data_IF_310103780010
#
_entry.id   IF_310103780010
#
_cell.length_a   1.000
_cell.length_b   1.000
_cell.length_c   1.000
_cell.angle_alpha   90.00
_cell.angle_beta   90.00
_cell.angle_gamma   90.00
#
_symmetry.space_group_name_H-M   'P 1'
#
loop_
_entity.id
_entity.type
_entity.pdbx_description
1 polymer ?
#
# COMPACT_ATOMS: atom_id res chain seq x y z
N UNK A 1 0.14 7.03 -2.24
CA UNK A 1 0.58 5.18 -2.05
C UNK A 1 -0.79 4.60 -2.50
N UNK A 2 -1.06 4.86 -3.63
CA UNK A 2 -1.62 3.60 -4.32
C UNK A 2 -1.75 3.57 -5.58
N UNK A 3 -1.47 4.62 -6.33
CA UNK A 3 -1.45 4.22 -8.02
C UNK A 3 0.04 4.31 -8.28
N UNK A 4 0.60 4.83 -7.52
CA UNK A 4 2.70 5.00 -7.71
C UNK A 4 2.87 3.79 -7.93
N UNK A 5 4.64 4.13 -8.46
CA UNK A 5 5.46 3.07 -8.93
C UNK A 5 5.70 2.39 -7.61
N UNK A 6 5.55 2.92 -6.48
CA UNK A 6 5.40 1.81 -4.84
C UNK A 6 4.44 2.00 -4.50
N UNK A 7 3.30 2.17 -4.48
CA UNK A 7 1.83 2.31 -3.97
C UNK A 7 1.63 0.88 -4.18
N UNK A 8 0.23 0.71 -3.42
CA UNK A 8 -0.30 -0.60 -2.96
C UNK A 8 -0.82 -1.26 -4.79
N UNK A 9 -1.53 -0.76 -5.61
CA UNK A 9 -1.56 -1.11 -6.66
C UNK A 9 -0.66 -2.15 -7.18
N UNK A 10 0.88 -1.43 -6.65
CA UNK A 10 2.19 -2.04 -7.59
C UNK A 10 2.39 -3.43 -6.74
N UNK A 11 2.43 -3.30 -4.95
CA UNK A 11 2.45 -4.55 -4.48
C UNK A 11 1.72 -5.08 -4.84
N UNK A 12 0.21 -5.22 -4.92
CA UNK A 12 -1.02 -5.93 -5.53
C UNK A 12 -0.47 -6.40 -7.25
N UNK A 13 -0.14 -6.06 -7.51
CA UNK A 13 0.29 -6.13 -8.85
C UNK A 13 0.84 -6.65 -9.11
N UNK A 14 2.42 -6.79 -8.47
CA UNK A 14 3.51 -7.71 -8.66
C UNK A 14 3.32 -9.10 -8.38
N UNK A 15 2.22 -9.11 -6.91
CA UNK A 15 2.24 -10.68 -6.33
C UNK A 15 1.26 -10.86 -7.14
N UNK A 16 0.20 -10.27 -7.33
CA UNK A 16 -0.70 -11.14 -8.14
C UNK A 16 -0.31 -11.77 -9.34
N UNK A 17 -0.14 -11.38 -10.38
CA UNK A 17 0.49 -11.62 -11.49
C UNK A 17 2.01 -12.92 -11.42
N UNK A 18 2.56 -12.62 -10.56
CA UNK A 18 3.60 -13.75 -9.71
C UNK A 18 3.51 -14.64 -9.31
N UNK A 19 2.24 -14.62 -8.27
CA UNK A 19 1.28 -15.94 -7.82
C UNK A 19 0.46 -16.84 -9.23
N UNK A 20 -0.16 -15.99 -10.05
CA UNK A 20 -0.42 -16.68 -11.12
C UNK A 20 0.64 -17.29 -12.36
N UNK A 21 1.41 -16.73 -12.45
CA UNK A 21 2.36 -17.55 -13.09
C UNK A 21 3.35 -18.29 -12.64
N UNK A 22 3.44 -18.58 -10.99
CA UNK A 22 4.55 -19.37 -10.29
C UNK A 22 4.81 -20.98 -10.94
N UNK A 23 5.80 -21.34 -11.03
CA UNK A 23 5.97 -22.57 -12.04
C UNK A 23 6.28 -23.07 -10.91
N UNK A 24 6.17 -24.40 -10.71
CA UNK A 24 6.47 -25.62 -10.08
C UNK A 24 6.02 -25.56 -8.46
N UNK A 25 4.66 -25.08 -8.90
CA UNK A 25 3.64 -24.79 -7.16
C UNK A 25 3.99 -25.35 -6.33
N UNK A 26 3.85 -26.67 -6.87
CA UNK A 26 4.06 -28.20 -5.22
C UNK A 26 5.38 -28.60 -5.14
N UNK A 27 6.26 -28.08 -5.84
CA UNK A 27 7.75 -28.02 -5.59
C UNK A 27 8.14 -27.01 -4.69
N UNK A 28 7.55 -25.87 -4.80
CA UNK A 28 7.83 -24.69 -4.66
C UNK A 28 6.96 -24.02 -3.21
N UNK A 29 6.02 -25.00 -2.93
CA UNK A 29 4.85 -24.61 -2.35
C UNK A 29 5.17 -23.57 -0.93
N UNK A 30 6.01 -23.56 -0.26
CA UNK A 30 5.97 -22.79 0.98
C UNK A 30 6.48 -21.48 0.38
N UNK A 31 6.94 -20.63 -1.05
CA UNK A 31 7.23 -19.45 -1.44
C UNK A 31 6.07 -19.28 -2.49
N UNK A 32 5.29 -20.64 -3.16
CA UNK A 32 4.01 -19.49 -3.70
C UNK A 32 2.97 -19.51 -3.00
N UNK A 33 3.06 -20.56 -1.55
CA UNK A 33 2.12 -19.33 -0.62
C UNK A 33 2.27 -18.34 -0.10
N UNK A 34 3.68 -17.90 0.08
CA UNK A 34 3.79 -16.99 0.67
C UNK A 34 2.87 -15.98 -0.77
N UNK A 35 3.91 -15.55 -1.77
CA UNK A 35 3.60 -14.82 -2.23
C UNK A 35 1.93 -14.75 -2.53
N UNK A 36 1.59 -15.94 -2.99
CA UNK A 36 -0.67 -15.42 -2.67
C UNK A 36 -1.25 -15.10 -1.24
N UNK A 37 -0.29 -15.56 -0.04
CA UNK A 37 -1.18 -14.87 1.22
C UNK A 37 -0.65 -13.42 1.36
N UNK A 38 0.39 -12.69 0.75
CA UNK A 38 0.71 -11.81 0.78
C UNK A 38 -0.15 -10.63 -0.16
N UNK A 39 -0.08 -11.42 -1.79
CA UNK A 39 -1.35 -10.75 -2.44
C UNK A 39 -2.32 -10.84 -1.83
N UNK A 40 -3.28 -11.36 -1.31
CA UNK A 40 -4.18 -11.05 -1.06
C UNK A 40 -4.68 -10.45 0.55
N UNK A 41 -3.63 -9.92 1.17
CA UNK A 41 -3.14 -8.97 2.02
C UNK A 41 -3.13 -7.48 0.82
N UNK A 42 -2.58 -7.50 0.51
CA UNK A 42 -2.33 -6.34 -0.26
C UNK A 42 -3.84 -5.65 -1.24
N UNK A 43 -4.57 -6.59 -1.48
CA UNK A 43 -6.06 -6.49 -1.73
C UNK A 43 -6.88 -5.35 -0.67
N UNK A 44 -6.62 -5.92 0.74
CA UNK A 44 -7.20 -5.04 1.70
C UNK A 44 -6.52 -3.73 1.79
N UNK A 45 -5.10 -3.64 1.40
CA UNK A 45 -3.93 -2.42 1.46
C UNK A 45 -4.53 -1.72 0.38
N UNK A 46 -5.29 -1.95 -1.00
CA UNK A 46 -5.33 -1.41 -2.00
C UNK A 46 -7.17 -0.69 -1.71
N UNK A 47 -7.61 -1.17 -0.79
CA UNK A 47 -8.75 -0.75 -0.32
C UNK A 47 -8.91 -0.12 0.74
N UNK A 48 -7.58 -0.13 1.95
CA UNK A 48 -7.38 0.49 3.08
C UNK A 48 -7.00 2.44 2.53
N UNK A 49 -6.37 2.39 1.62
CA UNK A 49 -5.36 3.30 1.37
C UNK A 49 -6.76 4.18 0.10
N UNK A 50 -7.67 3.69 -0.47
CA UNK A 50 -8.69 4.12 -1.21
C UNK A 50 -9.55 4.63 -0.77
N UNK A 51 -9.76 3.96 0.94
CA UNK A 51 -10.86 4.72 2.15
C UNK A 51 -10.09 5.72 2.47
N UNK A 52 -9.26 5.54 2.69
CA UNK A 52 -8.25 6.87 3.63
C UNK A 52 -7.94 7.69 2.34
N UNK A 53 -7.84 8.41 1.09
CA UNK A 53 -8.21 9.16 0.05
C UNK A 53 -9.51 9.34 0.28
N UNK A 54 -10.68 8.87 0.00
CA UNK A 54 -12.05 9.09 -0.06
C UNK A 54 -12.38 9.78 1.56
N UNK A 55 -11.93 9.54 2.64
CA UNK A 55 -11.91 9.98 4.10
C UNK A 55 -11.40 11.10 3.67
N UNK A 56 -10.04 11.44 3.39
CA UNK A 56 -9.45 12.24 3.82
C UNK A 56 -10.26 13.64 2.67
N UNK A 57 -10.79 13.65 1.85
CA UNK A 57 -11.30 14.50 0.52
C UNK A 57 -12.71 14.84 1.36
N UNK A 58 -13.47 13.41 1.33
CA UNK A 58 -14.93 13.68 2.03
C UNK A 58 -15.37 14.01 3.54
N UNK A 59 -14.42 13.45 4.24
CA UNK A 59 -14.82 13.13 5.28
C UNK A 59 -15.94 12.46 6.16
N UNK A 60 -16.09 11.83 7.06
CA UNK A 60 -16.43 10.77 7.94
C UNK A 60 -18.50 10.99 7.36
N UNK A 61 -19.06 10.41 6.99
CA UNK A 61 -20.01 10.25 7.10
C UNK A 61 -20.97 11.47 7.95
N UNK A 62 -22.24 12.41 8.11
CA UNK A 62 -22.80 12.87 8.81
C UNK A 62 -24.73 12.94 9.12
N UNK A 63 -24.96 12.38 10.19
CA UNK A 63 -26.16 11.87 10.20
C UNK A 63 -27.19 12.90 9.28
N UNK A 64 -27.92 12.74 8.25
CA UNK A 64 -28.60 13.39 7.48
C UNK A 64 -27.84 14.43 6.49
N UNK A 65 -26.65 13.78 5.99
CA UNK A 65 -25.91 14.30 4.80
C UNK A 65 -27.01 13.87 3.27
N UNK A 66 -27.73 12.80 3.27
CA UNK A 66 -28.35 12.19 2.42
C UNK A 66 -29.77 13.00 2.61
N UNK A 67 -30.15 13.62 2.93
CA UNK A 67 -31.62 14.44 3.20
C UNK A 67 -31.81 15.78 2.31
N UNK A 68 -30.64 16.03 2.19
CA UNK A 68 -30.61 17.34 1.61
C UNK A 68 -30.85 17.80 0.22
N UNK A 69 -31.71 18.68 -0.42
CA UNK A 69 -31.81 18.31 -2.00
C UNK A 69 -30.67 19.18 -2.76
N UNK A 70 -29.36 19.33 -2.30
CA UNK A 70 -28.06 19.23 -2.90
C UNK A 70 -27.67 20.72 -2.68
N UNK A 71 -28.53 21.64 -2.16
CA UNK A 71 -28.30 23.22 -2.07
C UNK A 71 -27.79 24.56 -3.43
N UNK A 72 -27.86 25.53 -3.30
CA UNK A 72 -27.76 26.24 -4.04
C UNK A 72 -25.91 26.47 -4.57
N UNK A 73 -25.74 26.15 -5.99
CA UNK A 73 -24.14 25.81 -5.93
C UNK A 73 -24.14 26.99 -6.96
N UNK A 74 -24.90 28.19 -6.98
CA UNK A 74 -24.62 29.30 -8.14
C UNK A 74 -23.56 30.20 -7.30
N UNK A 75 -23.13 30.11 -6.25
CA UNK A 75 -22.34 30.76 -5.40
C UNK A 75 -20.61 30.30 -5.69
N UNK A 76 -20.29 29.29 -5.85
CA UNK A 76 -19.58 28.83 -6.01
C UNK A 76 -19.02 28.31 -4.98
N UNK A 77 -19.76 27.15 -4.22
CA UNK A 77 -19.31 26.63 -2.32
C UNK A 77 -18.31 25.94 -2.71
N UNK A 78 -17.93 25.63 -3.39
CA UNK A 78 -16.59 24.77 -3.52
C UNK A 78 -15.73 25.43 -4.34
N UNK A 79 -15.43 26.88 -4.59
CA UNK A 79 -14.30 27.55 -4.91
C UNK A 79 -12.65 27.45 -5.20
N UNK A 80 -12.51 26.99 -3.62
CA UNK A 80 -11.42 26.20 -3.42
C UNK A 80 -10.42 25.13 -4.17
N UNK A 81 -11.61 24.43 -4.70
CA UNK A 81 -11.03 23.70 -5.20
C UNK A 81 -10.53 23.75 -6.71
N UNK A 82 -10.42 24.39 -7.73
CA UNK A 82 -10.13 25.28 -8.67
C UNK A 82 -8.57 25.11 -8.48
N UNK A 83 -7.90 25.66 -7.39
CA UNK A 83 -6.36 25.46 -7.05
C UNK A 83 -5.92 24.57 -6.04
N UNK A 84 -6.66 23.31 -6.04
CA UNK A 84 -6.12 22.09 -5.48
C UNK A 84 -5.11 21.21 -6.47
N UNK A 85 -3.96 21.06 -5.99
CA UNK A 85 -3.16 20.11 -6.66
C UNK A 85 -2.98 19.26 -7.54
N UNK A 86 -4.18 18.53 -7.07
CA UNK A 86 -4.65 17.66 -8.21
C UNK A 86 -6.49 17.69 -8.32
N UNK A 87 -6.62 18.82 -9.37
CA UNK A 87 -7.96 18.57 -9.55
C UNK A 87 -8.56 17.67 -10.00
N UNK A 88 -8.16 16.99 -10.70
CA UNK A 88 -8.92 15.75 -11.15
C UNK A 88 -9.59 14.96 -9.85
N UNK A 89 -9.18 15.26 -9.04
CA UNK A 89 -9.88 14.28 -7.84
C UNK A 89 -10.96 14.89 -7.46
N UNK A 90 -11.01 16.11 -7.73
CA UNK A 90 -12.89 16.85 -7.42
C UNK A 90 -13.23 16.80 -8.58
N UNK A 91 -13.20 16.84 -9.62
CA UNK A 91 -14.08 17.18 -10.94
C UNK A 91 -14.08 15.89 -11.62
N UNK A 92 -13.22 15.27 -11.82
CA UNK A 92 -13.56 13.77 -12.06
C UNK A 92 -14.06 12.33 -11.61
N UNK A 93 -13.48 12.37 -10.34
CA UNK A 93 -13.37 11.30 -9.26
C UNK A 93 -14.37 11.96 -7.91
N UNK A 94 -14.88 13.12 -7.91
CA UNK A 94 -15.60 13.48 -6.75
C UNK A 94 -15.17 13.28 -5.71
N UNK A 95 -13.89 13.38 -5.23
CA UNK A 95 -13.10 13.00 -4.56
C UNK A 95 -12.52 11.47 -4.12
N UNK A 96 -12.91 10.48 -4.71
CA UNK A 96 -12.76 9.40 -4.88
C UNK A 96 -11.74 9.07 -4.98
N UNK A 97 -11.04 7.87 -4.67
CA UNK A 97 -9.70 6.94 -5.13
C UNK A 97 -9.80 6.47 -6.67
N UNK A 98 -8.74 6.54 -7.44
CA UNK A 98 -8.62 6.07 -8.73
C UNK A 98 -7.04 5.89 -8.75
N UNK A 99 -6.91 4.86 -9.44
CA UNK A 99 -5.55 4.27 -10.07
C UNK A 99 -4.44 4.98 -10.54
N UNK A 100 -4.59 5.98 -9.79
CA UNK A 100 -3.35 7.34 -10.33
C UNK A 100 -2.14 7.51 -9.47
N UNK A 101 -0.94 8.04 -9.83
CA UNK A 101 -0.07 8.58 -8.87
C UNK A 101 -0.03 10.11 -8.42
N UNK A 102 0.44 10.94 -7.68
CA UNK A 102 0.27 11.70 -6.69
C UNK A 102 0.04 13.13 -7.68
N UNK A 103 0.63 12.56 -9.25
CA UNK A 103 0.62 14.03 -10.47
C UNK A 103 -0.30 13.64 -10.99
N UNK A 104 -1.40 12.60 -10.93
CA UNK A 104 -2.62 11.98 -11.50
C UNK A 104 -2.34 11.28 -13.20
N UNK A 105 -1.09 10.56 -12.78
CA UNK A 105 -0.74 9.55 -14.58
C UNK A 105 -1.07 8.30 -13.91
N UNK A 106 -1.82 7.48 -14.76
CA UNK A 106 -2.27 6.55 -14.13
C UNK A 106 -1.23 4.96 -13.74
N UNK A 107 -1.77 4.48 -13.18
CA UNK A 107 -0.97 3.22 -12.74
C UNK A 107 -1.40 2.30 -13.87
N UNK A 108 0.13 1.65 -14.29
CA UNK A 108 -0.02 0.83 -15.93
C UNK A 108 0.87 -0.61 -15.66
N UNK A 109 0.51 -1.66 -16.19
CA UNK A 109 1.27 -2.54 -16.35
C UNK A 109 3.31 -2.69 -16.02
N UNK A 110 3.68 -1.08 -16.36
CA UNK A 110 5.29 -1.08 -16.56
C UNK A 110 5.97 -1.15 -15.33
N UNK A 111 5.09 -0.93 -14.09
CA UNK A 111 5.34 -1.50 -12.54
C UNK A 111 5.23 -2.98 -12.32
N UNK A 112 4.28 -3.48 -12.71
CA UNK A 112 4.76 -4.72 -12.87
C UNK A 112 5.94 -6.09 -13.47
N UNK A 113 6.29 -6.46 -12.51
CA UNK A 113 7.92 -7.21 -12.34
C UNK A 113 7.00 -8.70 -12.22
N UNK A 114 7.39 -9.58 -13.39
CA UNK A 114 7.09 -11.12 -13.45
C UNK A 114 8.01 -11.73 -14.27
N UNK A 115 8.72 -12.63 -14.10
CA UNK A 115 9.82 -13.02 -14.80
C UNK A 115 9.24 -14.40 -14.60
N UNK A 116 9.30 -15.31 -13.62
CA UNK A 116 8.32 -16.07 -13.69
C UNK A 116 9.82 -17.40 -13.14
N UNK A 117 11.21 -16.85 -12.56
CA UNK A 117 12.00 -16.99 -12.20
C UNK A 117 11.84 -16.61 -10.55
N UNK A 118 11.65 -17.48 -9.65
CA UNK A 118 12.06 -17.22 -7.71
C UNK A 118 12.57 -16.34 -7.17
N UNK A 119 13.78 -16.61 -7.58
CA UNK A 119 14.98 -15.80 -6.65
C UNK A 119 14.99 -14.27 -7.40
N UNK A 120 14.53 -14.18 -8.59
CA UNK A 120 14.76 -12.85 -9.11
C UNK A 120 13.42 -12.02 -8.67
N UNK A 121 12.18 -12.43 -9.08
CA UNK A 121 10.55 -12.43 -8.44
C UNK A 121 10.44 -11.82 -6.86
N UNK A 122 11.09 -12.97 -6.10
CA UNK A 122 11.29 -12.50 -4.86
C UNK A 122 11.95 -11.22 -4.22
N UNK A 123 13.09 -11.24 -4.98
CA UNK A 123 14.37 -9.92 -4.75
C UNK A 123 14.12 -8.41 -5.51
N UNK A 124 12.97 -8.67 -6.59
CA UNK A 124 12.37 -7.47 -6.57
C UNK A 124 11.00 -7.22 -5.68
N UNK A 125 10.63 -8.00 -5.45
CA UNK A 125 9.39 -7.76 -4.20
C UNK A 125 10.27 -7.44 -2.47
N UNK A 126 11.25 -7.63 -2.70
CA UNK A 126 12.07 -7.14 -1.13
C UNK A 126 12.43 -5.32 -1.41
N UNK A 127 12.76 -5.80 -3.14
CA UNK A 127 12.94 -4.38 -3.12
C UNK A 127 11.83 -3.12 -3.66
N UNK A 128 10.89 -3.97 -3.72
CA UNK A 128 9.61 -3.44 -3.82
C UNK A 128 9.02 -2.76 -2.53
N UNK A 129 8.96 -3.93 -1.60
CA UNK A 129 8.75 -3.42 -0.27
C UNK A 129 9.25 -2.42 0.43
N UNK A 130 10.40 -2.40 0.29
CA UNK A 130 11.52 -1.25 0.74
C UNK A 130 11.41 0.15 0.09
N UNK A 131 11.05 0.14 -1.20
CA UNK A 131 10.61 1.42 -1.75
C UNK A 131 9.24 2.21 -1.17
N UNK A 132 8.20 0.81 -1.52
CA UNK A 132 6.77 1.71 -0.84
C UNK A 132 7.11 2.07 0.81
N UNK A 133 7.60 1.40 1.21
CA UNK A 133 8.13 2.01 2.56
C UNK A 133 8.73 3.24 2.54
N UNK A 134 9.50 3.54 1.83
CA UNK A 134 10.41 4.85 1.92
C UNK A 134 9.19 5.67 1.57
N UNK A 135 8.36 5.57 0.42
CA UNK A 135 7.47 6.50 -0.18
C UNK A 135 6.51 7.09 1.48
N UNK A 136 5.81 5.81 2.04
CA UNK A 136 5.01 5.71 2.79
C UNK A 136 5.40 6.44 3.81
N UNK A 137 6.90 6.67 4.19
CA UNK A 137 7.26 7.62 5.05
C UNK A 137 7.63 8.97 5.03
N UNK A 138 7.70 8.88 3.38
CA UNK A 138 7.63 10.47 2.78
C UNK A 138 6.36 10.99 2.61
N UNK A 139 4.97 10.79 2.28
CA UNK A 139 3.90 10.75 2.52
C UNK A 139 3.68 10.98 4.29
N UNK A 140 3.74 10.39 5.15
CA UNK A 140 3.66 10.53 6.49
C UNK A 140 4.44 11.97 7.03
N UNK A 141 5.23 11.77 6.35
CA UNK A 141 6.16 13.50 6.65
C UNK A 141 5.74 14.72 5.93
N UNK A 142 4.64 14.77 4.93
CA UNK A 142 3.98 15.35 4.79
C UNK A 142 2.51 15.75 5.16
N UNK A 143 2.01 14.65 5.92
CA UNK A 143 0.31 14.52 6.75
C UNK A 143 0.36 15.25 7.66
N UNK A 144 -0.54 15.90 7.97
CA UNK A 144 -1.22 16.25 9.72
C UNK A 144 -2.40 15.48 10.13
N UNK A 145 -3.08 15.18 9.13
CA UNK A 145 -4.73 14.49 9.15
C UNK A 145 -4.19 13.17 10.05
N UNK A 146 -4.73 12.77 11.01
CA UNK A 146 -4.48 11.88 11.38
C UNK A 146 -5.05 10.40 10.68
N UNK A 147 -6.28 10.71 9.69
CA UNK A 147 -6.53 9.03 9.23
C UNK A 147 -5.40 9.10 8.10
N UNK A 148 -4.94 10.15 7.64
CA UNK A 148 -3.69 9.75 6.77
C UNK A 148 -2.65 9.24 7.59
N UNK A 149 -1.93 9.73 8.29
CA UNK A 149 -0.94 9.48 9.20
C UNK A 149 -1.38 7.59 9.73
N UNK A 150 -2.51 7.42 10.42
CA UNK A 150 -3.03 6.25 10.84
C UNK A 150 -2.86 5.28 9.36
N UNK A 151 -3.36 5.36 8.41
CA UNK A 151 -3.33 4.31 6.86
C UNK A 151 -1.93 3.96 6.93
N UNK A 152 -0.91 5.26 6.67
CA UNK A 152 0.49 4.83 7.22
C UNK A 152 1.32 4.19 8.00
N UNK A 153 0.94 4.51 9.28
CA UNK A 153 1.55 3.88 10.22
C UNK A 153 0.99 2.09 10.32
N UNK A 154 0.00 1.62 10.00
CA UNK A 154 -0.47 0.51 10.23
C UNK A 154 0.05 0.04 8.77
N UNK A 155 0.31 0.74 7.62
CA UNK A 155 0.72 -0.23 6.65
C UNK A 155 2.35 -0.16 6.75
N UNK A 156 3.02 0.75 7.08
CA UNK A 156 4.48 0.84 7.36
C UNK A 156 5.00 -0.31 8.26
N UNK A 157 4.28 -1.13 9.49
CA UNK A 157 4.41 -2.27 10.30
C UNK A 157 3.76 -3.31 9.52
N UNK A 158 2.72 -3.45 8.17
CA UNK A 158 2.75 -4.84 7.33
C UNK A 158 3.57 -4.76 6.32
N UNK A 159 4.01 -3.87 5.78
CA UNK A 159 4.97 -3.47 4.95
C UNK A 159 6.22 -4.19 5.16
N UNK A 160 6.41 -4.19 6.58
CA UNK A 160 7.83 -4.23 7.02
C UNK A 160 7.72 -5.62 7.20
N UNK A 161 6.60 -6.30 7.79
CA UNK A 161 6.26 -8.13 7.53
C UNK A 161 7.06 -8.38 6.28
N UNK A 162 6.01 -7.35 5.21
CA UNK A 162 6.29 -8.57 3.76
C UNK A 162 7.86 -8.09 3.01
N UNK A 163 8.51 -7.26 3.52
CA UNK A 163 10.04 -6.88 3.34
C UNK A 163 11.12 -7.66 4.11
N UNK A 164 10.23 -8.56 5.48
CA UNK A 164 11.11 -9.63 6.21
C UNK A 164 11.09 -10.38 6.00
N UNK A 165 9.84 -11.47 5.69
CA UNK A 165 8.85 -12.79 4.79
C UNK A 165 9.99 -12.85 3.48
N UNK A 166 10.13 -11.84 2.62
CA UNK A 166 11.07 -12.33 1.25
C UNK A 166 11.96 -12.13 1.56
N UNK A 167 12.69 -11.34 2.29
CA UNK A 167 14.13 -11.37 2.52
C UNK A 167 14.21 -13.07 3.04
N UNK A 168 13.87 -13.45 4.22
CA UNK A 168 13.89 -14.81 5.07
C UNK A 168 13.64 -16.18 3.66
N UNK A 169 12.67 -15.68 3.02
CA UNK A 169 12.39 -16.34 1.58
C UNK A 169 13.54 -16.33 1.13
N UNK A 170 14.10 -15.40 0.58
CA UNK A 170 15.64 -15.43 -0.28
C UNK A 170 17.10 -15.90 0.56
N UNK A 171 16.71 -15.61 1.63
CA UNK A 171 18.12 -16.29 2.68
C UNK A 171 17.30 -17.80 2.76
N UNK A 172 16.97 -18.20 2.30
CA UNK A 172 16.39 -19.74 2.53
C UNK A 172 16.71 -20.73 1.01
N UNK A 173 16.67 -19.25 0.08
CA UNK A 173 16.78 -19.90 -1.66
C UNK A 173 18.12 -19.85 -1.99
N UNK A 174 18.94 -18.96 -1.54
CA UNK A 174 20.40 -18.48 -1.72
C UNK A 174 21.48 -18.69 -0.53
N UNK A 175 21.21 -18.81 0.67
CA UNK A 175 22.16 -18.44 1.81
C UNK A 175 22.38 -17.03 1.80
N UNK A 176 21.94 -16.07 1.20
CA UNK A 176 22.17 -14.63 1.67
C UNK A 176 21.34 -13.55 2.77
N UNK A 177 21.98 -13.47 3.64
CA UNK A 177 21.33 -12.74 4.16
C UNK A 177 21.06 -11.42 4.34
N UNK A 178 19.93 -11.00 3.46
CA UNK A 178 19.58 -9.61 3.03
C UNK A 178 19.01 -8.60 4.05
N UNK A 179 18.35 -10.11 4.80
CA UNK A 179 17.40 -9.32 6.15
C UNK A 179 18.25 -8.38 6.54
N UNK A 180 19.62 -8.20 7.09
CA UNK A 180 20.83 -7.39 7.31
C UNK A 180 20.70 -6.23 7.02
N UNK A 181 20.22 -5.98 5.29
CA UNK A 181 19.57 -4.46 5.38
C UNK A 181 18.51 -4.07 5.90
N UNK A 182 17.41 -4.23 6.67
CA UNK A 182 16.54 -4.18 7.29
C UNK A 182 16.82 -3.42 8.57
N UNK A 183 16.02 -2.06 8.64
CA UNK A 183 14.94 -1.41 7.72
C UNK A 183 15.47 -0.77 7.22
N UNK A 184 15.59 -0.63 5.87
CA UNK A 184 15.42 0.05 4.87
C UNK A 184 14.53 1.46 4.49
N UNK A 185 14.55 2.68 4.49
CA UNK A 185 15.78 3.67 5.24
C UNK A 185 16.04 3.16 7.04
N UNK A 186 17.18 3.64 7.36
CA UNK A 186 17.01 3.51 8.61
C UNK A 186 16.35 4.12 9.78
N UNK A 187 15.09 4.15 9.78
CA UNK A 187 14.16 4.52 10.23
C UNK A 187 13.38 3.71 11.51
N UNK A 188 13.45 3.69 12.57
CA UNK A 188 13.25 2.37 13.00
C UNK A 188 11.24 2.70 13.70
N UNK A 189 10.16 1.64 13.48
CA UNK A 189 9.02 2.18 13.57
C UNK A 189 8.63 2.53 14.74
N UNK A 190 9.87 2.23 15.75
CA UNK A 190 9.55 2.70 17.34
C UNK A 190 9.43 4.25 17.26
N UNK A 191 9.91 4.78 16.42
CA UNK A 191 9.79 6.48 15.99
C UNK A 191 8.45 7.12 15.44
N UNK A 192 7.19 6.02 15.08
CA UNK A 192 5.99 6.23 14.28
C UNK A 192 5.16 6.16 15.39
N UNK A 193 4.55 7.56 15.78
CA UNK A 193 3.55 6.90 17.07
C UNK A 193 2.02 6.35 16.86
N UNK A 194 1.87 6.42 15.64
CA UNK A 194 0.32 5.25 14.87
C UNK A 194 1.18 3.95 14.83
N UNK A 195 2.38 3.57 14.68
CA UNK A 195 2.95 2.34 14.50
C UNK A 195 2.26 1.60 15.98
N UNK A 196 2.58 2.40 16.51
CA UNK A 196 3.12 1.45 18.07
C UNK A 196 1.85 0.75 18.87
N UNK A 197 0.63 1.20 18.51
CA UNK A 197 -0.53 0.26 19.00
C UNK A 197 -0.07 -0.99 18.32
N UNK A 198 -0.07 -0.84 17.00
CA UNK A 198 0.14 -2.13 16.06
C UNK A 198 1.12 -3.00 16.43
N UNK A 199 2.75 -2.18 16.96
CA UNK A 199 3.43 -3.11 17.45
C UNK A 199 3.25 -3.67 18.89
N UNK A 200 2.41 -2.65 19.56
CA UNK A 200 1.92 -3.69 21.39
C UNK A 200 1.24 -4.38 20.83
N UNK A 201 0.08 -4.87 19.85
CA UNK A 201 -0.21 -6.07 19.62
C UNK A 201 0.29 -7.30 18.80
N UNK A 202 1.09 -6.75 18.98
CA UNK A 202 1.98 -8.37 18.26
C UNK A 202 2.17 -8.17 16.90
N UNK A 203 1.35 -7.17 15.90
CA UNK A 203 1.07 -7.15 14.39
C UNK A 203 2.16 -7.66 13.73
N UNK A 204 3.40 -6.76 14.35
CA UNK A 204 4.98 -7.02 13.14
C UNK A 204 5.91 -8.41 13.26
N UNK A 205 4.72 -9.36 13.84
CA UNK A 205 5.05 -10.46 13.91
C UNK A 205 3.77 -11.56 13.34
N UNK A 206 3.18 -11.21 12.54
CA UNK A 206 2.08 -12.30 12.26
C UNK A 206 1.88 -11.79 10.53
N UNK A 207 2.05 -12.76 9.86
CA UNK A 207 1.64 -13.14 8.83
C UNK A 207 1.11 -13.82 8.80
N UNK A 208 -0.30 -13.49 7.93
CA UNK A 208 -1.61 -13.90 8.58
C UNK A 208 -1.98 -14.81 6.53
N UNK A 209 -2.71 -15.57 7.19
CA UNK A 209 -3.48 -16.50 6.00
C UNK A 209 -4.67 -16.35 5.64
N UNK A 210 -4.56 -15.44 4.47
CA UNK A 210 -6.01 -15.03 3.74
C UNK A 210 -6.58 -16.11 2.98
N UNK A 211 -6.42 -17.57 3.92
CA UNK A 211 -7.59 -17.99 3.14
C UNK A 211 -8.31 -19.38 3.93
N UNK A 212 -9.92 -19.73 3.92
CA UNK A 212 -10.22 -20.91 4.92
C UNK A 212 -9.26 -21.80 4.72
#
# INVERSE_FOLDING_TARGET
LLGGKYGEMSTLGNYLFQSFNFRSKTKLASFYSLVACITAEELGHVELVSNGVAMLNNGPDSKGDDTGNGGDITGAPMEMMKDIRLAAGFYSHGGGAVPVDSNGLSWNKDFVTTTGNVVFDLLHNFHLECGARLHKLRVYESLSDPTGREVCGYLLVRGSVHAHAYALALKKLTGVEIEKMLPTPNIPLGNIPEAQKYLAEGSHRRLYTFSP
#
